data_IF_506491490122
#
_entry.id   IF_506491490122
#
_cell.length_a   1.000
_cell.length_b   1.000
_cell.length_c   1.000
_cell.angle_alpha   90.00
_cell.angle_beta   90.00
_cell.angle_gamma   90.00
#
_symmetry.space_group_name_H-M   'P 1'
#
loop_
_entity.id
_entity.type
_entity.pdbx_description
1 polymer ?
#
# COMPACT_ATOMS: atom_id res chain seq x y z
N UNK A 1 -28.83 -5.31 -15.92
CA UNK A 1 -27.57 -3.88 -16.56
C UNK A 1 -27.18 -3.50 -15.16
N UNK A 2 -27.69 -2.31 -14.55
CA UNK A 2 -27.29 -1.84 -13.35
C UNK A 2 -26.63 -2.51 -12.56
N UNK A 3 -27.45 -3.48 -11.48
CA UNK A 3 -26.67 -3.82 -10.91
C UNK A 3 -25.20 -4.96 -11.14
N UNK A 4 -25.10 -5.07 -12.15
CA UNK A 4 -23.73 -5.36 -12.61
C UNK A 4 -22.59 -4.62 -12.68
N UNK A 5 -22.86 -3.13 -12.94
CA UNK A 5 -21.89 -2.14 -13.23
C UNK A 5 -21.57 -1.75 -11.53
N UNK A 6 -22.41 -1.51 -10.58
CA UNK A 6 -22.46 -0.85 -9.21
C UNK A 6 -21.38 -2.55 -8.51
N UNK A 7 -21.66 -3.49 -8.73
CA UNK A 7 -20.85 -4.71 -8.37
C UNK A 7 -19.68 -4.59 -8.69
N UNK A 8 -19.64 -4.33 -10.13
CA UNK A 8 -18.31 -4.01 -10.89
C UNK A 8 -17.44 -3.12 -10.04
N UNK A 9 -18.05 -1.80 -10.12
CA UNK A 9 -17.27 -0.56 -9.46
C UNK A 9 -16.89 -1.11 -7.96
N UNK A 10 -17.76 -1.65 -6.95
CA UNK A 10 -17.40 -2.22 -6.12
C UNK A 10 -15.88 -2.95 -5.78
N UNK A 11 -15.86 -4.45 -6.59
CA UNK A 11 -14.81 -5.15 -6.40
C UNK A 11 -13.34 -4.37 -7.12
N UNK A 12 -13.47 -3.01 -7.79
CA UNK A 12 -12.23 -2.08 -8.45
C UNK A 12 -11.70 -1.67 -7.01
N UNK A 13 -13.00 -0.62 -6.48
CA UNK A 13 -12.76 -0.04 -5.42
C UNK A 13 -12.03 -0.95 -4.29
N UNK A 14 -12.31 -2.21 -4.40
CA UNK A 14 -12.07 -3.18 -3.22
C UNK A 14 -10.41 -3.04 -3.49
N UNK A 15 -10.50 -3.62 -4.70
CA UNK A 15 -8.78 -3.71 -5.25
C UNK A 15 -7.99 -2.44 -5.24
N UNK A 16 -8.66 -1.12 -5.49
CA UNK A 16 -7.57 -0.18 -5.25
C UNK A 16 -7.37 -0.03 -3.74
N UNK A 17 -8.48 0.05 -2.80
CA UNK A 17 -7.36 -0.08 -1.50
C UNK A 17 -6.94 -0.97 -0.92
N UNK A 18 -7.41 -2.07 -1.52
CA UNK A 18 -6.03 -3.47 -0.73
C UNK A 18 -5.24 -2.73 -1.39
N UNK A 19 -4.14 -2.37 -3.02
CA UNK A 19 -3.04 -2.51 -3.32
C UNK A 19 -2.51 -1.00 -2.20
N UNK A 20 -3.88 0.20 -2.18
CA UNK A 20 -3.22 1.10 -1.79
C UNK A 20 -2.88 0.90 -0.45
N UNK A 21 -3.76 0.40 0.53
CA UNK A 21 -2.77 -0.03 2.25
C UNK A 21 -1.72 -1.05 2.32
N UNK A 22 -1.62 -1.73 1.16
CA UNK A 22 -0.48 -2.29 1.44
C UNK A 22 0.82 -1.65 0.70
N UNK A 23 0.76 -1.22 -0.31
CA UNK A 23 1.53 -0.35 -1.04
C UNK A 23 2.02 1.21 0.28
N UNK A 24 1.24 2.14 1.04
CA UNK A 24 1.66 2.79 1.75
C UNK A 24 1.87 2.06 3.28
N UNK A 25 1.52 1.09 3.77
CA UNK A 25 2.19 0.24 4.69
C UNK A 25 3.65 -0.61 4.50
N UNK A 26 4.08 -1.13 3.07
CA UNK A 26 5.21 -1.75 3.07
C UNK A 26 6.34 -0.87 2.89
N UNK A 27 6.05 0.61 2.04
CA UNK A 27 6.74 1.51 2.13
C UNK A 27 7.20 2.22 3.09
N UNK A 28 5.93 2.38 3.72
CA UNK A 28 6.32 3.20 5.02
C UNK A 28 7.47 2.84 5.97
N UNK A 29 7.15 0.88 5.77
CA UNK A 29 7.84 0.10 6.60
C UNK A 29 9.36 0.27 6.10
N UNK A 30 9.95 0.36 4.76
CA UNK A 30 11.03 0.39 4.17
C UNK A 30 11.54 1.65 4.77
N UNK A 31 10.75 3.19 4.70
CA UNK A 31 11.26 4.23 5.44
C UNK A 31 11.50 4.22 6.93
N UNK A 32 10.42 3.32 7.68
CA UNK A 32 10.74 3.40 9.14
C UNK A 32 12.27 2.72 9.28
N UNK A 33 12.08 1.36 9.23
CA UNK A 33 13.41 0.50 8.94
C UNK A 33 14.76 1.19 8.55
N UNK A 34 14.61 2.17 7.73
CA UNK A 34 15.72 3.02 7.41
C UNK A 34 16.07 3.64 8.25
N UNK A 35 14.85 4.43 8.88
CA UNK A 35 15.48 5.59 9.55
C UNK A 35 15.75 5.07 10.89
N UNK A 36 15.43 3.74 11.43
CA UNK A 36 15.74 3.07 12.47
C UNK A 36 17.04 2.89 12.20
N UNK A 37 17.46 2.18 11.25
CA UNK A 37 19.20 1.70 11.05
C UNK A 37 20.16 3.20 10.73
N UNK A 38 19.68 4.43 10.99
CA UNK A 38 20.03 5.60 10.56
C UNK A 38 20.69 5.95 9.28
N UNK A 39 19.91 5.23 8.14
CA UNK A 39 20.89 5.19 6.68
C UNK A 39 20.45 6.57 6.01
N UNK A 40 21.33 6.63 4.97
CA UNK A 40 21.80 7.92 4.09
C UNK A 40 20.57 7.98 3.54
N UNK A 41 20.23 9.29 3.00
CA UNK A 41 18.46 9.52 2.20
C UNK A 41 18.49 8.68 0.68
N UNK A 42 19.78 8.83 0.43
CA UNK A 42 20.11 7.73 -1.01
C UNK A 42 19.86 6.75 -0.93
N UNK A 43 20.35 6.20 0.10
CA UNK A 43 19.79 4.47 0.65
C UNK A 43 18.23 4.30 0.52
N UNK A 44 17.51 4.92 1.29
CA UNK A 44 16.54 5.21 1.62
C UNK A 44 15.68 5.15 0.31
N UNK A 45 16.00 6.03 -0.69
CA UNK A 45 15.19 5.89 -1.90
C UNK A 45 15.62 4.80 -2.54
N UNK A 46 16.62 4.46 -2.65
CA UNK A 46 16.81 3.06 -3.97
C UNK A 46 16.39 2.17 -3.28
N UNK A 47 16.01 1.58 -1.64
CA UNK A 47 15.15 1.01 -1.24
C UNK A 47 13.59 0.67 -1.57
N UNK A 48 13.44 2.07 -1.32
CA UNK A 48 12.19 2.58 -1.47
C UNK A 48 11.18 2.37 -2.45
N UNK A 49 12.26 2.70 -3.58
CA UNK A 49 11.65 3.12 -5.11
C UNK A 49 11.68 1.43 -5.65
N UNK A 50 13.03 1.09 -5.49
CA UNK A 50 13.00 -0.51 -5.84
C UNK A 50 11.55 -1.50 -4.95
N UNK A 51 11.84 -1.33 -3.73
CA UNK A 51 10.57 -2.35 -3.29
C UNK A 51 9.06 -1.63 -3.67
N UNK A 52 8.93 -0.34 -4.19
CA UNK A 52 7.28 0.17 -4.81
C UNK A 52 6.97 -0.70 -6.11
N UNK A 53 8.20 -0.41 -6.80
CA UNK A 53 8.30 -1.43 -8.28
C UNK A 53 7.77 -2.94 -8.12
N UNK A 54 8.86 -3.70 -7.04
CA UNK A 54 8.79 -4.99 -7.03
C UNK A 54 7.69 -5.59 -6.72
N UNK A 55 7.22 -5.55 -5.06
CA UNK A 55 6.04 -5.32 -4.45
C UNK A 55 5.01 -4.77 -5.43
N UNK A 56 5.09 -3.97 -5.77
CA UNK A 56 3.62 -3.69 -6.69
C UNK A 56 3.50 -4.63 -7.63
N UNK A 57 4.10 -4.85 -8.43
CA UNK A 57 4.70 -6.07 -10.05
C UNK A 57 3.88 -7.47 -9.12
N UNK A 58 4.25 -7.87 -8.07
CA UNK A 58 4.17 -9.04 -7.44
C UNK A 58 2.35 -8.88 -6.72
N UNK A 59 2.36 -7.93 -6.57
CA UNK A 59 0.69 -7.63 -6.02
C UNK A 59 -0.29 -7.85 -7.22
N UNK A 60 0.05 -7.15 -8.35
CA UNK A 60 -0.58 -7.20 -9.16
C UNK A 60 -0.78 -8.40 -9.72
N UNK A 61 0.30 -9.45 -10.24
CA UNK A 61 0.50 -10.72 -10.50
C UNK A 61 -0.49 -11.47 -9.64
N UNK A 62 -0.33 -11.40 -8.22
CA UNK A 62 -1.09 -12.29 -6.94
C UNK A 62 -2.62 -11.70 -7.32
N UNK A 63 -2.76 -10.80 -7.21
CA UNK A 63 -4.45 -10.34 -7.66
C UNK A 63 -4.86 -10.58 -9.31
N UNK A 64 -3.90 -10.78 -10.12
CA UNK A 64 -4.33 -11.73 -11.51
C UNK A 64 -5.07 -13.00 -11.93
N UNK A 65 -3.64 -13.92 -10.90
CA UNK A 65 -3.48 -15.34 -10.48
C UNK A 65 -4.82 -15.85 -10.09
N UNK A 66 -5.01 -14.77 -8.65
CA UNK A 66 -5.79 -15.46 -7.74
C UNK A 66 -7.48 -15.39 -8.69
N UNK A 67 -7.66 -14.01 -9.43
CA UNK A 67 -9.01 -13.71 -10.22
C UNK A 67 -8.76 -14.87 -10.97
N UNK A 68 -7.86 -15.14 -12.12
CA UNK A 68 -7.64 -15.87 -12.93
C UNK A 68 -8.68 -17.53 -12.44
N UNK A 69 -7.62 -18.13 -11.02
CA UNK A 69 -8.03 -19.37 -10.49
C UNK A 69 -9.74 -19.24 -10.00
N UNK A 70 -9.71 -18.42 -9.38
CA UNK A 70 -11.13 -18.55 -9.15
C UNK A 70 -11.94 -18.30 -10.76
N UNK A 71 -12.04 -17.92 -11.52
CA UNK A 71 -12.37 -18.27 -12.83
C UNK A 71 -12.28 -19.40 -13.68
N UNK A 72 -11.21 -20.02 -13.58
CA UNK A 72 -11.38 -21.53 -14.15
C UNK A 72 -12.13 -22.21 -12.85
N UNK A 73 -12.11 -22.20 -11.69
CA UNK A 73 -12.97 -22.83 -10.52
C UNK A 73 -14.04 -22.93 -10.61
N UNK A 74 -14.49 -21.96 -11.15
CA UNK A 74 -15.99 -21.75 -11.30
C UNK A 74 -16.48 -22.12 -12.97
N UNK A 75 -16.04 -22.60 -13.64
CA UNK A 75 -16.05 -22.91 -15.03
C UNK A 75 -16.41 -24.60 -14.69
N UNK A 76 -14.79 -24.83 -13.66
CA UNK A 76 -15.64 -26.53 -13.16
C UNK A 76 -16.58 -27.23 -12.39
N UNK A 77 -16.86 -25.80 -11.48
CA UNK A 77 -18.08 -26.51 -10.91
C UNK A 77 -19.56 -26.26 -10.89
N UNK A 78 -19.85 -25.42 -12.27
CA UNK A 78 -21.13 -25.26 -12.48
C UNK A 78 -21.97 -24.16 -11.68
N UNK A 79 -21.02 -23.18 -11.12
CA UNK A 79 -22.02 -22.28 -10.17
C UNK A 79 -21.83 -21.02 -10.45
N UNK A 80 -23.57 -20.91 -10.36
CA UNK A 80 -24.24 -19.35 -11.03
C UNK A 80 -23.67 -18.24 -10.30
N UNK A 81 -22.69 -18.50 -10.18
CA UNK A 81 -21.44 -17.12 -9.34
C UNK A 81 -20.93 -15.85 -10.56
N UNK A 82 -21.22 -14.58 -11.16
CA UNK A 82 -21.25 -13.96 -11.81
C UNK A 82 -19.97 -13.16 -11.35
N UNK A 83 -18.80 -13.50 -11.55
CA UNK A 83 -17.48 -12.35 -11.23
C UNK A 83 -17.26 -11.61 -11.93
N UNK A 84 -17.38 -10.42 -12.24
CA UNK A 84 -17.80 -9.27 -12.78
C UNK A 84 -15.91 -8.27 -12.87
N UNK A 85 -15.54 -9.47 -13.65
CA UNK A 85 -14.12 -7.64 -14.19
C UNK A 85 -13.05 -9.28 -14.70
N UNK A 86 -12.55 -8.30 -15.64
CA UNK A 86 -11.27 -9.08 -16.15
C UNK A 86 -10.34 -8.93 -15.00
N UNK A 87 -9.36 -10.32 -14.89
CA UNK A 87 -8.22 -10.79 -14.13
C UNK A 87 -7.28 -9.69 -14.12
N UNK A 88 -7.28 -9.06 -15.60
CA UNK A 88 -6.13 -7.90 -16.52
C UNK A 88 -6.44 -6.99 -15.51
N UNK A 89 -7.39 -6.51 -15.38
CA UNK A 89 -8.07 -5.24 -14.76
C UNK A 89 -8.06 -5.01 -13.40
N UNK A 90 -8.37 -6.11 -12.71
CA UNK A 90 -8.09 -5.92 -11.40
C UNK A 90 -6.19 -5.86 -10.99
N UNK A 91 -6.08 -7.04 -11.60
CA UNK A 91 -4.24 -6.77 -11.50
C UNK A 91 -3.46 -5.19 -11.89
N UNK A 92 -4.18 -4.37 -12.69
CA UNK A 92 -3.74 -3.09 -13.03
C UNK A 92 -3.97 -2.43 -11.97
N UNK A 93 -5.58 -2.34 -11.49
CA UNK A 93 -6.11 -1.47 -10.56
C UNK A 93 -4.86 -1.68 -8.74
N UNK A 94 -4.70 -2.76 -8.74
CA UNK A 94 -3.80 -3.04 -7.87
C UNK A 94 -2.55 -2.40 -7.51
N UNK A 95 -2.01 -2.80 -8.87
CA UNK A 95 -1.25 -2.06 -9.28
C UNK A 95 -0.52 -0.84 -9.15
N UNK A 96 -1.22 -0.12 -9.88
CA UNK A 96 -1.25 0.90 -9.54
C UNK A 96 -2.09 1.78 -8.18
N UNK A 97 -2.96 1.60 -7.52
CA UNK A 97 -2.95 2.29 -6.42
C UNK A 97 -1.85 1.48 -5.28
N UNK A 98 -0.98 0.87 -5.45
CA UNK A 98 -0.17 0.30 -4.69
C UNK A 98 1.00 1.53 -4.92
N UNK A 99 1.53 1.90 -6.37
CA UNK A 99 2.59 3.01 -6.32
C UNK A 99 1.60 3.82 -6.10
N UNK A 100 0.74 4.22 -6.64
CA UNK A 100 0.38 5.58 -6.36
C UNK A 100 0.04 6.17 -5.03
N UNK A 101 0.17 5.33 -4.10
CA UNK A 101 -0.18 5.74 -2.52
C UNK A 101 0.89 5.03 -2.34
N UNK A 102 1.55 4.47 -2.57
CA UNK A 102 2.77 3.61 -1.55
C UNK A 102 4.13 4.23 -2.24
N UNK A 103 4.24 5.62 -2.91
CA UNK A 103 5.10 6.71 -2.98
C UNK A 103 4.95 7.74 -2.05
N UNK A 104 3.77 7.79 -1.33
CA UNK A 104 3.75 9.04 -0.56
C UNK A 104 4.61 9.07 0.53
N UNK A 105 4.75 8.24 1.56
CA UNK A 105 5.83 8.27 2.32
C UNK A 105 8.17 8.01 1.54
N UNK A 106 7.61 8.23 0.66
CA UNK A 106 8.64 8.66 -0.34
C UNK A 106 9.09 9.68 -0.63
N UNK A 107 8.06 10.75 -0.33
CA UNK A 107 7.69 11.65 -0.89
C UNK A 107 8.60 12.88 -0.03
N UNK A 108 9.12 12.75 1.23
CA UNK A 108 9.75 13.42 2.25
C UNK A 108 11.22 13.59 1.75
N UNK A 109 11.29 12.36 1.64
CA UNK A 109 12.67 11.70 1.19
C UNK A 109 13.29 12.38 -0.36
N UNK A 110 12.52 12.79 -0.91
CA UNK A 110 12.50 12.55 -2.71
C UNK A 110 12.88 14.35 -2.41
N UNK A 111 11.56 15.09 -1.48
CA UNK A 111 11.60 16.44 -1.38
C UNK A 111 13.11 17.06 -1.06
N UNK A 112 13.64 16.46 0.12
CA UNK A 112 15.11 16.93 0.14
C UNK A 112 15.64 16.38 -1.31
N UNK A 113 16.04 15.73 -1.11
CA UNK A 113 17.44 15.10 -2.26
C UNK A 113 16.62 15.94 -3.69
N UNK A 114 15.40 16.48 -4.03
CA UNK A 114 15.46 17.29 -5.47
C UNK A 114 15.50 18.68 -5.15
N UNK A 115 14.70 19.62 -4.33
CA UNK A 115 14.95 20.60 -3.89
C UNK A 115 15.94 20.86 -3.01
N UNK A 116 16.89 20.40 -2.94
CA UNK A 116 17.82 20.95 -1.81
C UNK A 116 17.76 21.51 -0.65
N UNK A 117 16.11 20.98 0.27
CA UNK A 117 15.23 21.71 1.09
C UNK A 117 16.34 20.85 2.55
N UNK A 118 16.88 21.31 2.95
CA UNK A 118 17.47 20.96 4.53
C UNK A 118 16.23 20.33 5.55
N UNK A 119 15.36 19.14 5.36
CA UNK A 119 14.42 18.98 6.05
C UNK A 119 14.74 18.03 7.64
N UNK A 120 14.70 19.27 8.20
CA UNK A 120 15.44 18.66 9.84
C UNK A 120 14.84 17.16 10.53
N UNK A 121 13.99 17.44 9.96
CA UNK A 121 12.57 16.11 10.46
C UNK A 121 12.28 15.54 9.48
N UNK A 122 12.71 15.21 8.28
CA UNK A 122 12.33 14.41 7.15
C UNK A 122 11.48 13.36 7.64
N UNK A 123 11.71 12.10 9.08
CA UNK A 123 10.92 11.35 8.70
C UNK A 123 9.42 11.48 9.97
N UNK A 124 9.55 12.90 10.43
CA UNK A 124 8.46 13.41 11.25
C UNK A 124 7.22 13.38 9.95
N UNK A 125 7.82 14.34 8.95
CA UNK A 125 7.41 14.64 7.49
C UNK A 125 6.59 13.88 6.93
N UNK A 126 7.84 12.57 7.05
CA UNK A 126 7.26 11.32 6.28
C UNK A 126 6.03 10.62 7.23
N UNK A 127 5.95 10.94 8.46
CA UNK A 127 4.40 10.13 9.43
C UNK A 127 3.70 11.07 9.32
N UNK A 128 3.66 11.95 8.89
CA UNK A 128 2.62 13.02 8.76
C UNK A 128 1.68 13.38 7.49
N UNK A 129 2.55 12.82 5.93
CA UNK A 129 1.88 12.69 4.85
C UNK A 129 0.86 11.15 4.75
N UNK A 130 2.08 9.95 5.24
CA UNK A 130 1.50 9.01 5.50
C UNK A 130 0.53 8.60 6.46
N UNK A 131 0.26 9.26 7.58
CA UNK A 131 -1.08 9.12 8.42
C UNK A 131 -2.01 10.04 7.74
N UNK A 132 -1.63 10.75 6.50
CA UNK A 132 -2.96 11.83 6.26
C UNK A 132 -3.53 10.81 4.82
N UNK A 133 -2.58 9.60 4.05
CA UNK A 133 -2.78 8.91 3.24
C UNK A 133 -3.58 7.56 3.92
N UNK A 134 -2.95 7.22 5.28
CA UNK A 134 -3.81 6.08 5.79
C UNK A 134 -5.11 6.33 6.35
N UNK A 135 -5.52 8.39 7.08
CA UNK A 135 -6.94 8.58 6.70
C UNK A 135 -8.01 8.08 6.05
N UNK A 136 -7.39 8.67 4.29
CA UNK A 136 -7.57 8.82 3.41
C UNK A 136 -8.27 7.31 2.95
N UNK A 137 -7.52 6.93 3.18
CA UNK A 137 -7.60 4.96 2.23
C UNK A 137 -8.00 4.50 3.52
N UNK A 138 -8.46 5.09 4.89
CA UNK A 138 -9.29 4.45 5.86
C UNK A 138 -11.13 5.00 5.74
N UNK A 139 -11.13 6.12 4.84
CA UNK A 139 -12.08 6.82 4.47
C UNK A 139 -12.78 5.71 3.20
N UNK A 140 -11.83 5.62 2.02
CA UNK A 140 -12.13 5.03 1.49
C UNK A 140 -12.34 3.35 1.45
N UNK A 141 -11.39 3.00 2.31
CA UNK A 141 -12.22 1.22 2.76
C UNK A 141 -13.44 1.67 3.70
N UNK A 142 -13.99 2.36 4.19
CA UNK A 142 -15.34 2.54 5.36
C UNK A 142 -16.48 2.50 3.90
N UNK A 143 -16.74 3.03 2.83
CA UNK A 143 -16.99 2.96 1.46
C UNK A 143 -17.22 1.73 1.10
N UNK A 144 -16.21 1.07 1.15
CA UNK A 144 -16.32 -0.46 0.07
C UNK A 144 -16.71 -1.21 1.20
N UNK A 145 -16.60 -1.42 2.34
CA UNK A 145 -16.48 -2.34 3.37
C UNK A 145 -18.34 -2.17 4.60
N UNK A 146 -19.00 -1.22 4.61
CA UNK A 146 -19.60 -0.61 5.06
C UNK A 146 -19.27 -0.46 6.44
N UNK A 147 -18.63 -0.21 7.04
CA UNK A 147 -17.75 -0.32 8.56
C UNK A 147 -17.71 1.51 8.80
N UNK A 148 -17.99 1.14 10.30
CA UNK A 148 -17.96 3.14 10.31
C UNK A 148 -16.46 3.84 10.28
N UNK A 149 -16.62 5.07 9.20
CA UNK A 149 -15.86 5.62 9.00
C UNK A 149 -14.28 5.68 9.96
N UNK A 150 -14.96 6.20 10.75
CA UNK A 150 -13.63 6.52 12.42
C UNK A 150 -13.02 4.82 13.00
N UNK A 151 -13.97 4.14 12.83
CA UNK A 151 -13.39 2.37 12.79
C UNK A 151 -12.63 1.95 11.64
N UNK A 152 -12.60 2.58 10.24
CA UNK A 152 -11.80 2.02 9.08
C UNK A 152 -10.30 2.91 9.15
N UNK A 153 -10.80 4.03 9.58
CA UNK A 153 -9.47 4.94 9.94
C UNK A 153 -8.52 4.90 11.18
N UNK A 154 -9.33 3.98 12.71
CA UNK A 154 -8.01 3.40 13.74
C UNK A 154 -7.95 2.13 13.00
N UNK A 155 -8.65 1.41 12.25
CA UNK A 155 -7.78 0.39 11.66
C UNK A 155 -6.57 0.39 11.00
N UNK A 156 -6.53 1.47 9.65
CA UNK A 156 -6.01 1.52 9.02
C UNK A 156 -4.41 2.42 9.85
N UNK A 157 -4.61 3.40 10.46
CA UNK A 157 -3.59 3.88 11.01
C UNK A 157 -3.00 3.15 11.84
N UNK A 158 -3.68 1.96 12.82
CA UNK A 158 -2.93 1.28 14.10
C UNK A 158 -2.25 0.00 13.07
N UNK A 159 -2.64 0.09 12.14
CA UNK A 159 -1.55 -1.40 11.20
C UNK A 159 -0.47 -0.73 10.83
N UNK A 160 -0.62 0.64 10.28
CA UNK A 160 0.37 1.11 9.20
C UNK A 160 1.23 1.27 10.91
N UNK A 161 0.89 2.13 12.01
CA UNK A 161 1.60 2.43 13.10
C UNK A 161 2.52 0.51 13.43
N UNK A 162 1.74 -0.30 14.19
CA UNK A 162 2.74 -1.24 14.20
C UNK A 162 3.41 -2.02 13.17
N UNK A 163 3.55 -1.83 12.24
CA UNK A 163 4.01 -2.12 11.08
C UNK A 163 5.38 -1.24 10.81
N UNK A 164 4.93 0.03 10.85
CA UNK A 164 6.37 1.07 10.74
C UNK A 164 7.08 0.80 11.97
N UNK A 165 6.38 0.80 13.29
CA UNK A 165 7.13 0.56 14.69
C UNK A 165 7.99 -0.71 14.65
N UNK A 166 7.73 -1.91 13.99
CA UNK A 166 8.07 -3.06 14.08
C UNK A 166 9.65 -3.01 13.01
N UNK A 167 9.32 -2.56 12.18
CA UNK A 167 10.40 -2.33 10.63
C UNK A 167 11.49 -1.45 11.12
N UNK A 168 11.38 0.03 12.22
CA UNK A 168 12.01 0.87 12.67
C UNK A 168 13.18 -0.02 13.85
N UNK A 169 12.11 -0.68 14.72
CA UNK A 169 12.62 -1.60 15.70
C UNK A 169 13.87 -2.41 15.19
N UNK A 170 13.41 -3.58 14.46
CA UNK A 170 14.35 -4.28 13.63
C UNK A 170 15.09 -3.67 12.46
N UNK A 171 15.14 -2.48 12.47
CA UNK A 171 16.48 -1.77 11.76
C UNK A 171 17.14 -1.12 12.43
N UNK A 172 16.48 -0.95 13.51
CA UNK A 172 17.85 -0.36 14.59
C UNK A 172 18.65 -1.26 15.36
N UNK A 173 17.70 -2.29 15.58
CA UNK A 173 18.55 -4.08 15.89
C UNK A 173 19.79 -4.18 15.06
N UNK A 174 19.52 -4.39 14.22
CA UNK A 174 20.63 -4.40 13.02
C UNK A 174 21.54 -3.76 13.12
N UNK A 175 21.29 -2.75 12.91
CA UNK A 175 22.54 -1.10 13.03
C UNK A 175 23.60 -1.89 14.24
N UNK A 176 22.11 -1.93 15.11
CA UNK A 176 23.41 -2.30 16.88
C UNK A 176 24.48 -3.19 16.54
N UNK A 177 23.95 -4.37 15.86
CA UNK A 177 24.84 -5.93 15.44
C UNK A 177 25.57 -5.69 15.16
N UNK A 178 25.31 -4.75 13.59
CA UNK A 178 26.30 -4.87 12.52
C UNK A 178 27.20 -3.84 12.79
N UNK A 179 27.29 -2.79 13.55
CA UNK A 179 27.83 -1.72 13.54
C UNK A 179 28.52 -1.83 14.97
#
# INVERSE_FOLDING_TARGET
MIKNFIKQHDEYMGEFVYGAIDGSVTTFAVVASASGANLATKVVLILGVANLIADGFSMGVGSYLSSKSRAELRNKRRADIVEIGSPVVRALVTYTAFIAVGIIPLIAYISEYILDINIEHKFIFSIALTSMAFIFIGLMKSSVTNTGKLKAIFETLTLGSVAAFLAYFAGSLLESVLT
#
